data_IF_284809262463
#
_entry.id   IF_284809262463
#
_cell.length_a   1.000
_cell.length_b   1.000
_cell.length_c   1.000
_cell.angle_alpha   90.00
_cell.angle_beta   90.00
_cell.angle_gamma   90.00
#
_symmetry.space_group_name_H-M   'P 1'
#
loop_
_entity.id
_entity.type
_entity.pdbx_description
1 polymer ?
#
# COMPACT_ATOMS: atom_id res chain seq x y z
N UNK A 1 13.17 -5.33 -3.48
CA UNK A 1 13.20 -5.37 -1.64
C UNK A 1 11.44 -5.20 -1.10
N UNK A 2 11.09 -5.89 -0.37
CA UNK A 2 9.44 -6.06 -0.02
C UNK A 2 9.15 -5.29 1.57
N UNK A 3 8.57 -4.45 1.75
CA UNK A 3 8.30 -3.41 2.79
C UNK A 3 7.28 -4.46 3.46
N UNK A 4 7.85 -4.57 4.79
CA UNK A 4 6.76 -5.36 5.84
C UNK A 4 6.34 -4.64 6.67
N UNK A 5 4.45 -4.30 6.59
CA UNK A 5 4.06 -3.98 7.74
C UNK A 5 4.04 -4.77 8.85
N UNK A 6 4.81 -4.36 10.12
CA UNK A 6 4.79 -4.99 11.22
C UNK A 6 2.95 -4.56 12.13
N UNK A 7 2.43 -4.17 11.45
CA UNK A 7 1.05 -3.81 11.56
C UNK A 7 -0.32 -4.94 11.33
N UNK A 8 -0.64 -5.67 12.40
CA UNK A 8 -1.34 -6.59 12.62
C UNK A 8 -2.74 -5.87 12.10
N UNK A 9 -3.55 -6.44 10.87
CA UNK A 9 -4.24 -5.90 10.91
C UNK A 9 -5.51 -6.83 11.02
N UNK A 10 -6.68 -6.79 11.81
CA UNK A 10 -7.82 -7.25 12.48
C UNK A 10 -8.38 -7.67 10.87
N UNK A 11 -9.20 -8.54 10.48
CA UNK A 11 -10.36 -8.42 9.44
C UNK A 11 -11.29 -7.72 9.59
N UNK A 12 -11.99 -7.31 10.82
CA UNK A 12 -13.14 -6.37 11.05
C UNK A 12 -12.57 -5.04 10.84
N UNK A 13 -11.11 -4.21 11.07
CA UNK A 13 -10.88 -3.31 11.63
C UNK A 13 -10.30 -2.59 9.79
N UNK A 14 -10.96 -1.48 9.72
CA UNK A 14 -10.35 -1.10 8.70
C UNK A 14 -9.18 -0.30 9.00
N UNK A 15 -8.00 -0.18 8.16
CA UNK A 15 -6.56 -0.10 8.87
C UNK A 15 -6.38 1.03 7.35
N UNK A 16 -5.69 1.89 8.01
CA UNK A 16 -5.03 3.07 6.90
C UNK A 16 -3.18 2.39 6.59
N UNK A 17 -2.72 2.66 6.00
CA UNK A 17 -1.09 2.06 5.54
C UNK A 17 -0.91 3.67 4.46
N UNK A 18 0.06 4.16 4.64
CA UNK A 18 0.98 5.47 4.00
C UNK A 18 1.64 4.79 3.85
N UNK A 19 2.36 4.77 2.48
CA UNK A 19 3.99 4.66 2.35
C UNK A 19 4.58 6.44 1.69
N UNK A 20 5.73 6.65 1.91
CA UNK A 20 6.11 7.73 2.21
C UNK A 20 7.38 7.29 1.15
N UNK A 21 7.41 7.83 0.05
CA UNK A 21 7.86 8.40 -1.38
C UNK A 21 8.65 9.42 -1.44
N UNK A 22 9.13 10.22 -1.17
CA UNK A 22 9.54 11.66 -0.51
C UNK A 22 11.14 10.91 -0.76
N UNK A 23 11.82 10.34 0.03
CA UNK A 23 12.63 9.45 -0.10
C UNK A 23 13.27 9.08 -1.82
N UNK A 24 12.25 8.86 -2.31
CA UNK A 24 12.51 8.24 -3.89
C UNK A 24 12.55 9.00 -5.13
N UNK A 25 11.47 10.06 -4.83
CA UNK A 25 11.20 11.24 -6.03
C UNK A 25 12.11 11.92 -5.67
N UNK A 26 12.67 12.75 -4.31
CA UNK A 26 13.82 13.66 -4.35
C UNK A 26 12.57 14.88 -3.95
N UNK A 27 13.45 16.32 -4.05
CA UNK A 27 13.35 17.54 -3.56
C UNK A 27 12.22 18.07 -4.95
N UNK A 28 12.41 17.69 -6.46
CA UNK A 28 11.67 17.69 -7.51
C UNK A 28 10.70 16.90 -8.32
N UNK A 29 10.09 15.85 -7.63
CA UNK A 29 9.30 14.96 -8.47
C UNK A 29 8.50 14.89 -7.74
N UNK A 30 6.93 14.34 -8.36
CA UNK A 30 5.80 14.29 -7.70
C UNK A 30 5.24 13.01 -8.39
N UNK A 31 4.13 12.80 -7.35
CA UNK A 31 3.13 11.84 -7.57
C UNK A 31 2.03 12.41 -8.66
N UNK A 32 1.96 11.75 -9.92
CA UNK A 32 1.01 11.69 -10.40
C UNK A 32 -0.37 11.01 -10.27
N UNK A 33 0.17 9.73 -10.23
CA UNK A 33 -1.07 8.54 -9.82
C UNK A 33 -0.41 7.71 -9.18
N UNK A 34 -1.24 6.86 -8.17
CA UNK A 34 -0.46 5.76 -7.65
C UNK A 34 -1.98 4.57 -7.89
N UNK A 35 -1.73 3.35 -7.81
CA UNK A 35 -2.17 2.27 -8.53
C UNK A 35 -1.88 0.89 -7.13
N UNK A 36 -3.16 0.47 -6.48
CA UNK A 36 -2.76 -0.19 -5.65
C UNK A 36 -3.49 -2.15 -6.29
N UNK A 37 -2.77 -2.81 -6.14
CA UNK A 37 -2.95 -3.95 -6.74
C UNK A 37 -2.32 -5.43 -5.58
N UNK A 38 -3.18 -6.50 -5.28
CA UNK A 38 -3.18 -7.48 -4.40
C UNK A 38 -2.53 -8.77 -5.19
N UNK A 39 -1.36 -8.55 -5.02
CA UNK A 39 -0.41 -9.65 -5.61
C UNK A 39 -0.54 -11.37 -4.88
N UNK A 40 -0.92 -11.17 -3.67
CA UNK A 40 -0.81 -12.01 -2.69
C UNK A 40 -2.19 -12.26 -1.82
N UNK A 41 -3.09 -13.03 -1.66
CA UNK A 41 -3.74 -13.20 -0.63
C UNK A 41 -5.64 -12.86 -1.17
N UNK A 42 -6.62 -13.82 -1.05
CA UNK A 42 -8.06 -13.29 -1.37
C UNK A 42 -8.53 -12.99 0.02
N UNK A 43 -9.87 -12.18 -0.53
CA UNK A 43 -10.11 -11.85 0.80
C UNK A 43 -9.78 -10.50 1.57
N UNK A 44 -9.37 -9.52 1.29
CA UNK A 44 -8.59 -8.40 1.67
C UNK A 44 -9.53 -7.40 0.09
N UNK A 45 -9.87 -6.56 0.90
CA UNK A 45 -10.67 -5.33 0.11
C UNK A 45 -10.10 -3.98 0.42
N UNK A 46 -9.70 -3.49 -1.13
CA UNK A 46 -9.44 -2.01 -1.38
C UNK A 46 -10.47 -1.27 -0.63
N UNK A 47 -10.70 -0.52 0.39
CA UNK A 47 -11.75 0.12 0.94
C UNK A 47 -11.57 1.87 0.08
N UNK A 48 -10.39 2.24 -0.06
CA UNK A 48 -10.34 3.45 -0.60
C UNK A 48 -9.13 3.45 -0.80
N UNK A 49 -8.19 4.54 -1.59
CA UNK A 49 -7.01 4.50 -1.85
C UNK A 49 -6.53 6.04 -1.96
N UNK A 50 -6.07 6.60 -1.42
CA UNK A 50 -5.45 8.08 -2.21
C UNK A 50 -3.54 8.32 -2.21
N UNK A 51 -3.57 9.22 -3.31
CA UNK A 51 -2.40 9.28 -2.84
C UNK A 51 -2.02 11.05 -3.08
N UNK A 52 -0.86 11.15 -2.55
CA UNK A 52 -1.05 12.80 -2.51
C UNK A 52 0.67 13.39 -3.34
N UNK A 53 1.25 14.24 -3.12
CA UNK A 53 2.32 14.22 -4.11
C UNK A 53 3.43 13.76 -3.35
N UNK A 54 3.54 13.03 -2.52
CA UNK A 54 4.99 12.79 -1.99
C UNK A 54 4.74 11.21 -1.57
N UNK A 55 3.44 10.91 -0.79
CA UNK A 55 3.14 9.93 -0.16
C UNK A 55 1.82 9.36 -0.68
N UNK A 56 1.59 7.94 -0.68
CA UNK A 56 0.17 7.37 -0.93
C UNK A 56 -0.27 6.33 0.34
N UNK A 57 -1.46 6.56 0.97
CA UNK A 57 -2.45 6.19 1.81
C UNK A 57 -3.51 5.12 0.93
N UNK A 58 -3.03 4.11 1.29
CA UNK A 58 -4.34 3.01 1.13
C UNK A 58 -5.04 2.16 2.65
N UNK A 59 -6.65 2.45 2.05
CA UNK A 59 -7.16 2.02 3.31
C UNK A 59 -7.72 0.69 3.14
N UNK A 60 -7.77 -0.60 3.62
CA UNK A 60 -7.94 -1.58 3.62
C UNK A 60 -8.85 -1.75 4.24
N UNK A 61 -9.79 -2.35 3.85
CA UNK A 61 -10.79 -3.27 4.67
C UNK A 61 -11.04 -4.98 4.79
N UNK A 62 -11.97 -5.42 5.34
CA UNK A 62 -11.56 -6.90 5.12
C UNK A 62 -10.17 -7.68 5.53
N UNK A 63 -10.14 -8.82 5.54
CA UNK A 63 -9.49 -9.83 4.93
C UNK A 63 -9.35 -10.98 5.73
N UNK A 64 -8.99 -11.91 5.48
CA UNK A 64 -8.56 -13.91 6.48
C UNK A 64 -7.62 -13.79 7.07
N UNK A 65 -8.07 -13.77 8.19
CA UNK A 65 -7.24 -13.58 9.42
C UNK A 65 -6.37 -14.92 9.37
N UNK A 66 -5.45 -15.09 9.30
CA UNK A 66 -4.09 -16.24 9.49
C UNK A 66 -3.66 -16.18 8.11
N UNK A 67 -4.21 -15.05 7.07
CA UNK A 67 -2.99 -14.54 5.60
C UNK A 67 -2.48 -13.99 5.74
N UNK A 68 -1.32 -14.03 4.96
CA UNK A 68 -0.35 -13.02 4.32
C UNK A 68 -0.72 -12.66 3.23
N UNK A 69 -1.30 -11.40 2.92
CA UNK A 69 -1.48 -10.40 2.23
C UNK A 69 0.39 -9.81 1.28
N UNK A 70 0.05 -9.80 0.62
CA UNK A 70 1.60 -9.11 -0.45
C UNK A 70 0.79 -8.18 -1.18
N UNK A 71 0.59 -6.76 -1.32
CA UNK A 71 0.23 -5.23 -2.04
C UNK A 71 1.34 -4.65 -2.98
N UNK A 72 1.34 -4.48 -3.87
CA UNK A 72 2.07 -3.42 -4.76
C UNK A 72 1.51 -2.77 -5.31
N UNK A 73 2.30 -1.29 -4.90
CA UNK A 73 1.78 0.05 -4.90
C UNK A 73 2.90 0.52 -6.10
N UNK A 74 2.24 0.88 -7.17
CA UNK A 74 2.88 1.34 -8.52
C UNK A 74 2.39 2.83 -8.14
N UNK A 75 3.66 3.76 -8.60
CA UNK A 75 3.24 5.08 -8.35
C UNK A 75 3.75 5.21 -9.83
N UNK A 76 3.68 6.87 -10.77
CA UNK A 76 3.76 7.29 -11.55
C UNK A 76 3.99 8.95 -11.23
N UNK A 77 5.31 9.24 -11.80
CA UNK A 77 5.58 10.28 -11.52
C UNK A 77 5.63 11.78 -12.23
N UNK A 78 5.28 13.17 -12.19
CA UNK A 78 5.16 13.90 -13.01
C UNK A 78 6.94 14.00 -14.08
N UNK A 79 7.71 13.60 -13.51
CA UNK A 79 8.82 13.41 -14.32
C UNK A 79 8.39 12.25 -15.42
N UNK A 80 7.41 11.58 -15.35
CA UNK A 80 7.69 10.41 -16.42
C UNK A 80 8.24 8.65 -15.80
N UNK A 81 8.50 8.99 -14.70
CA UNK A 81 9.36 7.83 -13.75
C UNK A 81 8.01 6.86 -12.86
N UNK A 82 8.11 5.83 -13.26
CA UNK A 82 7.05 4.78 -12.42
C UNK A 82 7.75 3.82 -11.46
N UNK A 83 7.28 3.84 -10.55
CA UNK A 83 7.96 3.34 -9.25
C UNK A 83 7.04 2.04 -8.77
N UNK A 84 7.60 1.23 -8.35
CA UNK A 84 6.79 -0.39 -7.97
C UNK A 84 7.56 -0.14 -6.49
N UNK A 85 6.58 -0.95 -5.42
CA UNK A 85 6.60 -1.24 -3.95
C UNK A 85 6.27 -2.34 -3.37
N UNK A 86 6.70 -3.48 -3.30
CA UNK A 86 5.78 -4.27 -2.91
C UNK A 86 6.13 -4.23 -1.51
N UNK A 87 4.65 -4.38 -0.90
CA UNK A 87 4.55 -4.27 0.43
C UNK A 87 3.75 -5.81 1.41
N UNK A 88 4.05 -5.84 1.97
CA UNK A 88 3.71 -7.81 2.98
C UNK A 88 3.00 -6.96 4.24
N UNK A 89 1.76 -7.31 3.91
CA UNK A 89 0.26 -7.01 5.16
C UNK A 89 0.59 -8.74 5.75
N UNK A 90 0.02 -8.77 7.26
CA UNK A 90 -0.51 -9.92 7.76
C UNK A 90 -1.30 -9.22 8.48
N UNK A 91 -3.05 -10.43 8.23
CA UNK A 91 -4.02 -10.22 8.83
C UNK A 91 -4.50 -11.07 9.89
N UNK A 92 -4.75 -11.14 10.85
CA UNK A 92 -4.73 -11.99 12.32
C UNK A 92 -5.25 -11.60 13.46
N UNK A 93 -7.04 -12.43 13.54
CA UNK A 93 -7.56 -11.68 14.57
C UNK A 93 -6.80 -11.65 16.07
N UNK A 94 -7.08 -10.69 16.82
CA UNK A 94 -6.52 -10.30 17.44
C UNK A 94 -7.51 -11.31 19.15
#
# INVERSE_FOLDING_TARGET
>A
MALTWPAIKDPDEVKDYSLDWSALLGASDTITSSTWTIDEGDGLTIDSDSATTTATTIWLSAGTAGTNYSLVNRVVTAGGRTYDTTVRLKVRVK
#
